data_IF_864398318129
#
_entry.id   IF_864398318129
#
_cell.length_a   1.000
_cell.length_b   1.000
_cell.length_c   1.000
_cell.angle_alpha   90.00
_cell.angle_beta   90.00
_cell.angle_gamma   90.00
#
_symmetry.space_group_name_H-M   'P 1'
#
loop_
_entity.id
_entity.type
_entity.pdbx_description
1 polymer ?
#
# COMPACT_ATOMS: atom_id res chain seq x y z
N UNK A 1 -18.54 -6.44 16.79
CA UNK A 1 -17.93 -5.59 16.02
C UNK A 1 -18.21 -4.06 15.70
N UNK A 2 -17.16 -2.70 15.84
CA UNK A 2 -17.25 -1.84 16.33
C UNK A 2 -17.07 -0.92 14.53
N UNK A 3 -18.12 -0.42 13.79
CA UNK A 3 -18.11 -0.26 12.49
C UNK A 3 -16.59 1.39 12.25
N UNK A 4 -16.41 1.17 11.29
CA UNK A 4 -15.53 2.27 10.75
C UNK A 4 -16.11 3.20 9.32
N UNK A 5 -16.30 4.40 9.27
CA UNK A 5 -15.99 4.68 8.07
C UNK A 5 -15.00 4.91 7.32
N UNK A 6 -15.01 4.27 6.01
CA UNK A 6 -13.63 4.14 5.19
C UNK A 6 -14.19 5.23 3.96
N UNK A 7 -13.40 5.52 3.11
CA UNK A 7 -13.71 6.19 2.12
C UNK A 7 -11.97 5.89 1.05
N UNK A 8 -12.80 5.45 -0.41
CA UNK A 8 -11.17 4.68 -0.82
C UNK A 8 -11.13 6.00 -2.31
N UNK A 9 -10.05 6.79 -2.67
CA UNK A 9 -10.18 7.34 -4.22
C UNK A 9 -9.36 6.67 -4.59
N UNK A 10 -9.68 6.12 -5.84
CA UNK A 10 -9.26 5.50 -7.00
C UNK A 10 -8.43 6.74 -8.01
N UNK A 11 -7.28 6.52 -7.95
CA UNK A 11 -6.55 7.19 -9.15
C UNK A 11 -6.26 6.22 -10.19
N UNK A 12 -5.72 7.02 -11.17
CA UNK A 12 -5.16 6.00 -12.17
C UNK A 12 -3.45 5.97 -12.14
N UNK A 13 -2.98 6.65 -11.31
CA UNK A 13 -1.61 6.98 -10.59
C UNK A 13 -1.43 6.36 -9.29
N UNK A 14 -2.60 6.76 -8.23
CA UNK A 14 -2.70 6.24 -6.80
C UNK A 14 -3.51 6.67 -5.80
N UNK A 15 -3.59 5.71 -5.52
CA UNK A 15 -4.77 5.07 -4.35
C UNK A 15 -4.34 5.50 -3.07
N UNK A 16 -5.36 6.60 -2.57
CA UNK A 16 -5.26 6.53 -1.03
C UNK A 16 -6.92 5.74 -0.55
N UNK A 17 -6.51 5.59 1.43
CA UNK A 17 -7.70 5.38 1.99
C UNK A 17 -7.82 6.23 2.64
N UNK A 18 -8.61 6.91 3.30
CA UNK A 18 -8.99 7.57 4.44
C UNK A 18 -10.25 6.98 5.61
N UNK A 19 -9.85 6.79 6.91
CA UNK A 19 -10.78 6.47 7.84
C UNK A 19 -11.32 6.95 8.88
N UNK A 20 -12.40 7.26 9.75
CA UNK A 20 -12.69 7.72 11.06
C UNK A 20 -13.28 6.56 11.74
N UNK A 21 -12.72 6.41 12.64
CA UNK A 21 -12.64 5.51 14.13
C UNK A 21 -14.34 5.65 14.50
N UNK A 22 -14.96 4.80 15.20
CA UNK A 22 -15.89 5.06 15.96
C UNK A 22 -16.10 5.81 17.19
N UNK A 23 -16.45 7.04 17.26
CA UNK A 23 -16.19 8.08 18.37
C UNK A 23 -15.37 9.24 18.53
N UNK A 24 -14.41 9.15 17.37
CA UNK A 24 -13.68 10.10 17.03
C UNK A 24 -13.71 11.56 16.73
N UNK A 25 -15.48 12.15 16.75
CA UNK A 25 -15.81 13.24 16.21
C UNK A 25 -16.55 13.98 17.87
N UNK A 26 -16.32 14.73 18.68
CA UNK A 26 -16.61 15.45 19.64
C UNK A 26 -17.92 15.90 18.88
N UNK A 27 -19.28 15.78 20.14
CA UNK A 27 -20.28 16.30 19.58
C UNK A 27 -20.62 18.08 18.94
N UNK A 28 -20.82 17.73 18.23
CA UNK A 28 -20.98 19.65 17.34
C UNK A 28 -19.96 19.44 16.76
N UNK A 29 -19.04 18.81 16.47
CA UNK A 29 -17.28 18.81 15.79
C UNK A 29 -17.88 19.13 14.65
N UNK A 30 -17.28 19.84 13.38
CA UNK A 30 -17.18 19.84 12.06
C UNK A 30 -16.33 18.60 11.29
N UNK A 31 -17.36 18.08 10.66
CA UNK A 31 -16.69 16.28 9.83
C UNK A 31 -15.26 16.75 9.48
N UNK A 32 -15.57 17.79 8.60
CA UNK A 32 -13.90 18.54 8.51
C UNK A 32 -12.80 18.50 9.44
N UNK A 33 -12.83 18.81 10.63
CA UNK A 33 -11.68 18.78 11.83
C UNK A 33 -10.94 18.04 11.81
N UNK A 34 -9.62 18.28 12.15
CA UNK A 34 -8.39 17.56 12.69
C UNK A 34 -8.80 16.70 13.72
N UNK A 35 -8.21 15.31 13.48
CA UNK A 35 -8.23 14.17 14.18
C UNK A 35 -10.05 13.29 14.47
N UNK A 36 -10.98 13.88 13.17
CA UNK A 36 -11.92 13.34 13.25
C UNK A 36 -11.52 11.89 11.73
N UNK A 37 -10.86 12.06 10.78
CA UNK A 37 -10.38 11.65 9.58
C UNK A 37 -8.63 11.51 9.73
N UNK A 38 -8.38 10.20 9.38
CA UNK A 38 -7.27 9.99 9.49
C UNK A 38 -6.73 9.04 7.79
N UNK A 39 -5.87 9.66 7.44
CA UNK A 39 -5.43 9.18 6.04
C UNK A 39 -4.52 7.39 6.61
N UNK A 40 -4.70 6.45 5.89
CA UNK A 40 -4.45 5.12 6.15
C UNK A 40 -2.67 4.90 5.54
N UNK A 41 -1.65 4.77 6.55
CA UNK A 41 -0.53 4.22 5.83
C UNK A 41 -0.81 2.95 5.37
N UNK A 42 -0.01 2.95 4.36
CA UNK A 42 0.36 1.37 3.45
C UNK A 42 1.50 1.20 3.34
N UNK A 43 2.55 0.03 3.94
CA UNK A 43 3.20 -0.06 4.40
C UNK A 43 4.15 -0.86 2.75
N UNK A 44 4.68 0.08 2.04
CA UNK A 44 5.66 -0.29 0.84
C UNK A 44 7.12 -0.56 1.18
N UNK A 45 7.16 -1.48 -0.39
CA UNK A 45 8.67 -1.21 -0.60
C UNK A 45 9.41 0.00 -1.36
N UNK A 46 9.91 1.03 -0.81
CA UNK A 46 10.30 2.67 -0.96
C UNK A 46 11.70 2.24 -1.66
N UNK A 47 12.35 1.10 -1.15
CA UNK A 47 13.45 0.78 -2.04
C UNK A 47 14.19 -0.22 -1.67
N UNK A 48 15.26 -1.12 -2.45
CA UNK A 48 15.58 -2.17 -2.31
C UNK A 48 15.56 -2.90 -0.98
N UNK A 49 14.93 -3.20 -0.60
CA UNK A 49 15.39 -4.56 1.08
C UNK A 49 14.21 -3.06 1.97
N UNK A 50 14.02 -2.17 1.70
CA UNK A 50 13.37 -0.88 2.15
C UNK A 50 11.62 -1.14 2.64
N UNK A 51 11.23 -1.30 4.11
CA UNK A 51 9.86 -1.43 3.48
C UNK A 51 9.25 0.13 4.75
N UNK A 52 8.81 0.99 4.27
CA UNK A 52 7.80 2.07 4.81
C UNK A 52 6.53 1.92 4.77
N UNK A 53 5.84 2.97 5.87
CA UNK A 53 4.48 3.31 5.85
C UNK A 53 4.38 4.46 4.41
N UNK A 54 3.52 4.65 3.53
CA UNK A 54 3.31 5.46 3.01
C UNK A 54 1.53 5.63 2.79
N UNK A 55 1.12 6.94 2.74
CA UNK A 55 0.04 7.57 2.40
C UNK A 55 -0.72 7.35 0.77
N UNK A 56 -0.06 7.17 0.01
CA UNK A 56 -0.37 6.91 -1.85
C UNK A 56 0.32 5.66 -1.80
N UNK A 57 -0.55 4.79 -2.90
CA UNK A 57 -0.67 3.17 -3.03
C UNK A 57 -0.15 3.67 -4.67
N UNK A 58 1.07 3.08 -4.95
CA UNK A 58 0.66 2.73 -6.82
C UNK A 58 -0.66 2.30 -7.13
N UNK A 59 -1.57 3.02 -8.11
CA UNK A 59 -2.45 1.85 -8.50
C UNK A 59 -1.85 1.09 -9.61
N UNK A 60 -0.76 0.75 -10.09
CA UNK A 60 -0.57 0.07 -11.32
C UNK A 60 0.39 -0.29 -10.23
N UNK A 61 0.46 -2.09 -11.27
CA UNK A 61 1.54 -3.00 -11.14
C UNK A 61 2.09 -3.10 -11.91
N UNK A 62 3.21 -3.20 -11.99
CA UNK A 62 4.23 -3.83 -13.25
C UNK A 62 4.16 -5.55 -13.24
N UNK A 63 3.31 -5.66 -14.66
CA UNK A 63 3.73 -7.15 -15.21
C UNK A 63 4.94 -7.19 -16.25
N UNK A 64 5.65 -8.50 -16.03
CA UNK A 64 6.67 -8.37 -17.33
C UNK A 64 5.54 -9.07 -17.95
N UNK A 65 6.06 -8.53 -19.35
CA UNK A 65 5.29 -9.99 -20.54
C UNK A 65 6.34 -11.04 -20.44
N UNK A 66 6.05 -12.13 -21.06
CA UNK A 66 6.38 -13.80 -21.06
C UNK A 66 8.03 -12.97 -22.20
N UNK A 67 9.03 -13.14 -21.84
CA UNK A 67 10.91 -13.50 -22.32
C UNK A 67 10.84 -11.86 -21.76
N UNK A 68 10.65 -10.76 -21.53
CA UNK A 68 10.83 -9.53 -20.85
C UNK A 68 11.82 -9.70 -19.93
N UNK A 69 11.82 -10.13 -18.94
CA UNK A 69 13.60 -10.55 -18.64
C UNK A 69 13.98 -11.77 -18.20
N UNK A 70 15.46 -12.02 -18.56
CA UNK A 70 15.94 -12.77 -18.66
C UNK A 70 16.47 -13.96 -17.74
N UNK A 71 16.76 -14.90 -18.07
CA UNK A 71 17.00 -15.84 -16.99
C UNK A 71 17.70 -15.81 -16.21
N UNK A 72 17.54 -15.37 -14.48
CA UNK A 72 18.38 -14.69 -13.65
C UNK A 72 18.59 -13.29 -13.50
N UNK A 73 17.62 -12.49 -14.31
CA UNK A 73 18.14 -11.30 -14.56
C UNK A 73 17.36 -10.58 -12.75
N UNK A 74 16.72 -11.16 -11.98
CA UNK A 74 16.09 -11.04 -11.12
C UNK A 74 16.87 -11.36 -9.90
N UNK A 75 18.41 -11.82 -9.69
CA UNK A 75 18.70 -12.57 -9.08
C UNK A 75 19.43 -11.97 -8.27
N UNK A 76 18.70 -12.06 -7.06
CA UNK A 76 19.50 -11.30 -5.73
C UNK A 76 20.90 -11.76 -5.57
N UNK A 77 21.67 -11.25 -5.02
CA UNK A 77 23.02 -12.11 -4.30
C UNK A 77 23.25 -12.65 -3.24
N UNK A 78 21.74 -12.46 -2.72
CA UNK A 78 21.67 -14.05 -1.54
C UNK A 78 20.97 -15.00 -2.32
N UNK A 79 20.81 -16.24 -1.60
CA UNK A 79 19.63 -17.06 -2.37
C UNK A 79 18.97 -17.27 -0.58
N UNK A 80 17.60 -16.76 -1.06
CA UNK A 80 16.90 -16.84 -0.19
C UNK A 80 15.33 -17.04 -1.18
N UNK A 81 14.64 -17.87 -0.18
CA UNK A 81 13.14 -18.36 -1.39
C UNK A 81 12.68 -16.99 -1.28
N UNK A 82 11.16 -16.29 -2.14
CA UNK A 82 10.55 -15.67 -2.57
C UNK A 82 9.27 -16.16 -1.84
N UNK A 83 9.13 -14.69 -0.54
CA UNK A 83 8.09 -14.17 0.00
C UNK A 83 6.61 -14.17 -0.85
N UNK A 84 6.75 -13.89 -1.72
CA UNK A 84 5.86 -13.51 -2.75
C UNK A 84 5.13 -15.01 -3.36
N UNK A 85 6.13 -16.06 -2.93
CA UNK A 85 5.50 -17.20 -3.76
C UNK A 85 5.83 -17.37 -5.42
N UNK A 86 6.15 -16.33 -5.95
CA UNK A 86 7.31 -16.38 -7.67
C UNK A 86 8.32 -17.84 -7.49
N UNK A 87 7.96 -18.38 -8.41
CA UNK A 87 8.89 -19.81 -8.58
C UNK A 87 10.65 -19.26 -8.47
N UNK A 88 10.94 -18.17 -9.17
CA UNK A 88 11.72 -17.74 -9.58
C UNK A 88 11.82 -15.87 -8.93
N UNK A 89 11.60 -15.58 -7.78
CA UNK A 89 12.92 -14.70 -7.42
C UNK A 89 14.16 -15.20 -6.85
N UNK A 90 14.88 -15.33 -7.69
CA UNK A 90 15.91 -15.64 -7.94
C UNK A 90 17.02 -14.50 -6.86
#
# INVERSE_FOLDING_TARGET
MTPYLVSIDLGTTNTVLAYAAPGGAPPGAHPTEAGVISLFTIEQLVAPGEVAGQPLLPSNRYHPAEGELAAGELQLPWLLPDVAGVAQVA
#
